data_IF_160624798153
#
_entry.id   IF_160624798153
#
_cell.length_a   1.000
_cell.length_b   1.000
_cell.length_c   1.000
_cell.angle_alpha   90.00
_cell.angle_beta   90.00
_cell.angle_gamma   90.00
#
_symmetry.space_group_name_H-M   'P 1'
#
loop_
_entity.id
_entity.type
_entity.pdbx_description
1 polymer ?
#
# COMPACT_ATOMS: atom_id res chain seq x y z
N UNK A 1 9.29 12.15 -22.65
CA UNK A 1 8.54 12.67 -21.69
C UNK A 1 7.50 13.12 -22.73
N UNK A 2 6.24 11.88 -22.78
CA UNK A 2 5.26 12.25 -23.84
C UNK A 2 4.09 13.14 -24.06
N UNK A 3 4.27 13.66 -25.17
CA UNK A 3 3.35 15.01 -24.80
C UNK A 3 2.07 15.38 -25.34
N UNK A 4 1.31 13.90 -24.70
CA UNK A 4 0.07 14.19 -24.97
C UNK A 4 -1.22 14.35 -24.24
N UNK A 5 -1.28 15.70 -23.69
CA UNK A 5 -2.12 15.72 -22.57
C UNK A 5 -2.95 16.87 -22.78
N UNK A 6 -3.49 17.03 -24.14
CA UNK A 6 -4.48 17.76 -24.11
C UNK A 6 -5.73 17.67 -24.33
N UNK A 7 -6.40 16.48 -23.43
CA UNK A 7 -7.84 15.82 -22.65
C UNK A 7 -7.84 16.07 -21.66
N UNK A 8 -7.21 15.94 -20.78
CA UNK A 8 -7.10 15.23 -19.08
C UNK A 8 -8.04 16.76 -18.61
N UNK A 9 -7.54 17.88 -18.63
CA UNK A 9 -8.26 19.40 -17.70
C UNK A 9 -10.16 19.16 -18.19
N UNK A 10 -10.71 18.57 -19.56
CA UNK A 10 -12.19 18.71 -19.55
C UNK A 10 -12.12 17.20 -18.78
N UNK A 11 -12.03 16.13 -19.17
CA UNK A 11 -12.20 14.96 -17.94
C UNK A 11 -12.90 15.00 -16.47
N UNK A 12 -11.40 16.23 -16.01
CA UNK A 12 -11.34 16.80 -14.85
C UNK A 12 -12.93 17.78 -14.49
N UNK A 13 -13.18 18.46 -15.48
CA UNK A 13 -14.23 19.59 -15.06
C UNK A 13 -15.45 18.82 -15.65
N UNK A 14 -15.70 17.79 -15.76
CA UNK A 14 -16.81 17.17 -16.54
C UNK A 14 -16.93 15.91 -15.06
N UNK A 15 -16.02 14.98 -14.52
CA UNK A 15 -15.93 14.47 -12.78
C UNK A 15 -16.14 15.77 -12.20
N UNK A 16 -15.60 16.79 -11.91
CA UNK A 16 -16.29 18.10 -11.10
C UNK A 16 -17.52 17.99 -11.11
N UNK A 17 -18.16 17.99 -12.03
CA UNK A 17 -19.90 18.66 -12.43
C UNK A 17 -20.81 17.20 -12.07
N UNK A 18 -20.20 16.71 -12.53
CA UNK A 18 -21.01 15.11 -12.13
C UNK A 18 -21.48 15.21 -10.60
N UNK A 19 -19.51 15.06 -10.29
CA UNK A 19 -19.54 14.60 -8.55
C UNK A 19 -20.77 15.57 -8.17
N UNK A 20 -20.40 16.95 -8.40
CA UNK A 20 -21.38 18.34 -7.68
C UNK A 20 -22.84 17.54 -7.40
N UNK A 21 -23.28 17.26 -9.45
CA UNK A 21 -24.60 16.92 -9.14
C UNK A 21 -25.33 15.95 -8.48
N UNK A 22 -24.54 14.75 -8.53
CA UNK A 22 -24.73 13.84 -7.69
C UNK A 22 -24.87 13.64 -6.33
N UNK A 23 -24.22 14.74 -5.35
CA UNK A 23 -24.01 15.49 -3.99
C UNK A 23 -25.27 15.98 -4.18
N UNK A 24 -25.59 17.02 -4.66
CA UNK A 24 -26.96 18.03 -5.24
C UNK A 24 -28.33 16.90 -4.96
N UNK A 25 -28.47 16.27 -5.55
CA UNK A 25 -28.95 14.94 -6.13
C UNK A 25 -29.11 14.51 -4.77
N UNK A 26 -28.37 13.64 -4.12
CA UNK A 26 -28.57 13.01 -2.87
C UNK A 26 -28.90 14.03 -1.66
N UNK A 27 -28.64 15.10 -1.55
CA UNK A 27 -29.18 16.16 -0.55
C UNK A 27 -30.54 16.77 -0.72
N UNK A 28 -30.63 16.54 -1.81
CA UNK A 28 -32.71 16.80 -2.05
C UNK A 28 -33.02 15.23 -2.52
N UNK A 29 -32.93 13.94 -2.22
CA UNK A 29 -33.45 13.02 -1.61
C UNK A 29 -33.13 12.69 -0.35
N UNK A 30 -32.14 12.90 0.75
CA UNK A 30 -32.37 13.03 2.24
C UNK A 30 -33.46 14.27 2.40
N UNK A 31 -33.21 15.35 1.77
CA UNK A 31 -34.10 16.68 2.00
C UNK A 31 -35.86 16.21 1.81
N UNK A 32 -36.16 15.63 0.75
CA UNK A 32 -37.49 15.03 0.20
C UNK A 32 -37.98 14.10 0.92
N UNK A 33 -36.88 13.32 1.90
CA UNK A 33 -37.13 12.02 2.59
C UNK A 33 -37.89 12.52 3.72
N UNK A 34 -37.02 13.24 4.32
CA UNK A 34 -36.93 14.06 5.23
C UNK A 34 -38.64 14.79 5.36
N UNK A 35 -38.72 15.88 4.26
CA UNK A 35 -40.24 16.21 4.14
C UNK A 35 -41.46 15.37 4.14
N UNK A 36 -41.22 14.63 3.13
CA UNK A 36 -42.19 13.85 3.14
C UNK A 36 -42.48 12.91 4.43
N UNK A 37 -41.79 12.84 5.63
CA UNK A 37 -41.87 12.49 6.67
C UNK A 37 -41.94 13.16 7.98
N UNK A 38 -42.07 14.13 8.21
CA UNK A 38 -42.27 15.47 8.41
C UNK A 38 -43.77 16.18 8.53
N UNK A 39 -44.50 15.69 7.24
CA UNK A 39 -45.72 15.72 6.72
C UNK A 39 -46.83 14.88 7.27
N UNK A 40 -46.14 13.69 7.34
CA UNK A 40 -46.62 12.32 7.73
C UNK A 40 -46.48 12.41 9.54
N UNK A 41 -47.08 13.15 10.39
CA UNK A 41 -47.11 13.50 11.86
C UNK A 41 -45.97 13.60 12.86
N UNK A 42 -44.76 13.86 12.15
CA UNK A 42 -44.07 13.61 13.05
C UNK A 42 -42.87 15.60 12.85
N UNK A 43 -43.96 15.76 13.02
CA UNK A 43 -43.62 17.54 13.85
C UNK A 43 -42.63 17.74 14.39
N UNK A 44 -41.86 17.04 14.64
CA UNK A 44 -41.03 16.99 15.87
C UNK A 44 -39.71 17.25 15.49
N UNK A 45 -39.12 18.66 15.53
CA UNK A 45 -37.41 18.55 15.26
C UNK A 45 -36.16 17.48 15.44
N UNK A 46 -36.60 16.95 16.67
CA UNK A 46 -35.96 15.68 17.38
C UNK A 46 -35.71 14.82 16.41
N UNK A 47 -37.14 13.95 15.78
CA UNK A 47 -36.86 12.61 14.98
C UNK A 47 -36.18 13.27 13.45
N UNK A 48 -36.46 14.38 13.15
CA UNK A 48 -35.91 14.93 11.53
C UNK A 48 -34.42 14.70 11.91
N UNK A 49 -34.21 15.46 12.66
CA UNK A 49 -32.27 15.57 13.44
C UNK A 49 -32.13 14.41 13.60
N UNK A 50 -32.55 13.12 14.48
CA UNK A 50 -32.18 11.85 14.72
C UNK A 50 -32.01 10.85 13.40
N UNK A 51 -33.01 11.21 12.39
CA UNK A 51 -33.03 10.07 10.63
C UNK A 51 -32.13 10.89 10.31
N UNK A 52 -31.70 12.14 10.14
CA UNK A 52 -30.89 13.02 9.27
C UNK A 52 -28.91 12.45 10.17
N UNK A 53 -29.03 12.12 11.49
CA UNK A 53 -28.08 11.47 12.09
C UNK A 53 -27.89 10.16 11.60
N UNK A 54 -28.73 9.39 11.48
CA UNK A 54 -28.88 7.86 11.34
C UNK A 54 -28.87 7.72 10.12
N UNK A 55 -29.14 8.60 8.97
CA UNK A 55 -28.35 8.86 7.50
C UNK A 55 -26.65 8.51 7.53
N UNK A 56 -26.87 9.80 8.17
CA UNK A 56 -25.33 9.96 8.17
C UNK A 56 -24.54 9.29 8.68
N UNK A 57 -24.64 8.86 9.57
CA UNK A 57 -24.25 7.50 10.60
C UNK A 57 -24.15 6.40 9.55
N UNK A 58 -25.25 5.71 8.80
CA UNK A 58 -24.86 4.30 8.02
C UNK A 58 -24.32 4.46 7.21
N UNK A 59 -24.04 6.11 6.54
CA UNK A 59 -23.61 6.07 5.16
C UNK A 59 -21.66 6.36 5.49
N UNK A 60 -21.42 7.23 5.95
CA UNK A 60 -20.06 7.56 6.89
C UNK A 60 -19.39 6.11 6.95
N UNK A 61 -20.55 5.21 8.20
CA UNK A 61 -20.15 4.30 8.89
C UNK A 61 -19.93 3.52 7.71
N UNK A 62 -20.63 2.54 6.63
CA UNK A 62 -20.67 2.06 5.56
C UNK A 62 -19.30 2.52 4.06
N UNK A 63 -19.38 3.77 4.13
CA UNK A 63 -18.30 4.43 3.14
C UNK A 63 -16.61 3.62 4.29
N UNK A 64 -16.52 4.68 5.18
CA UNK A 64 -15.39 4.16 5.85
C UNK A 64 -15.00 2.76 6.33
N UNK A 65 -15.88 1.80 6.52
CA UNK A 65 -15.65 0.41 6.20
C UNK A 65 -14.76 -0.25 5.25
N UNK A 66 -15.41 0.11 3.98
CA UNK A 66 -15.20 -0.19 2.69
C UNK A 66 -13.72 -0.12 2.22
N UNK A 67 -13.63 1.97 2.85
CA UNK A 67 -12.08 2.40 2.25
C UNK A 67 -11.12 1.54 3.74
N UNK A 68 -11.12 0.91 4.68
CA UNK A 68 -10.73 0.74 5.61
C UNK A 68 -10.15 -1.02 5.09
N UNK A 69 -11.11 -1.43 4.59
CA UNK A 69 -11.30 -2.85 4.09
C UNK A 69 -9.80 -2.73 3.01
N UNK A 70 -10.30 -1.82 2.06
CA UNK A 70 -9.21 -2.18 0.52
C UNK A 70 -8.02 -1.47 1.21
N UNK A 71 -7.97 -0.39 2.17
CA UNK A 71 -6.51 -0.10 2.73
C UNK A 71 -5.95 -1.30 3.73
N UNK A 72 -6.51 -2.22 4.28
CA UNK A 72 -5.75 -3.37 5.21
C UNK A 72 -5.76 -4.69 4.01
N UNK A 73 -6.47 -4.55 2.70
CA UNK A 73 -6.18 -5.80 1.85
C UNK A 73 -4.98 -5.27 1.11
N UNK A 74 -4.65 -3.68 0.41
CA UNK A 74 -3.37 -3.72 0.15
C UNK A 74 -2.18 -3.68 0.88
N UNK A 75 -2.60 -3.63 2.30
CA UNK A 75 -1.18 -3.30 3.26
C UNK A 75 -1.30 -4.67 3.17
N UNK A 76 -2.40 -5.91 3.45
CA UNK A 76 -1.62 -7.43 3.50
C UNK A 76 -1.05 -8.31 2.12
N UNK A 77 -1.64 -7.60 1.11
CA UNK A 77 -0.76 -8.10 -0.23
C UNK A 77 0.16 -7.44 -0.43
N UNK A 78 0.74 -6.08 0.47
CA UNK A 78 2.03 -5.58 0.24
C UNK A 78 2.95 -5.86 1.16
N UNK A 79 2.81 -6.64 2.31
CA UNK A 79 3.23 -7.12 3.68
C UNK A 79 3.69 -8.32 2.72
N UNK A 80 2.86 -9.51 2.29
CA UNK A 80 2.83 -10.99 1.40
C UNK A 80 4.22 -10.79 0.53
N UNK A 81 4.09 -9.89 -0.29
CA UNK A 81 5.16 -9.74 -0.86
C UNK A 81 6.14 -9.18 -0.33
N UNK A 82 6.26 -8.13 0.36
CA UNK A 82 7.84 -8.05 1.15
C UNK A 82 8.39 -9.68 2.06
N UNK A 83 7.68 -10.23 2.45
CA UNK A 83 8.18 -11.10 3.18
C UNK A 83 8.55 -12.76 2.17
N UNK A 84 7.53 -12.83 0.91
CA UNK A 84 8.26 -13.52 -0.38
C UNK A 84 9.58 -13.32 -0.78
N UNK A 85 9.82 -12.04 -1.18
CA UNK A 85 11.23 -11.46 -1.24
C UNK A 85 12.28 -11.52 -0.39
N UNK A 86 11.97 -11.10 0.86
CA UNK A 86 12.86 -11.02 1.89
C UNK A 86 13.33 -13.21 2.19
N UNK A 87 12.34 -13.76 2.13
CA UNK A 87 12.85 -15.10 2.03
C UNK A 87 13.81 -15.69 1.00
N UNK A 88 12.91 -14.64 -0.41
CA UNK A 88 14.00 -15.25 -1.51
C UNK A 88 15.02 -14.48 -1.08
N UNK A 89 15.72 -13.46 -0.72
CA UNK A 89 17.07 -12.98 -0.42
C UNK A 89 17.78 -13.61 0.89
N UNK A 90 16.94 -14.46 1.49
CA UNK A 90 17.54 -14.88 2.35
C UNK A 90 18.38 -16.68 1.92
N UNK A 91 17.62 -17.28 1.18
CA UNK A 91 17.81 -18.36 0.35
C UNK A 91 19.31 -18.26 -0.57
N UNK A 92 19.23 -17.07 -1.14
CA UNK A 92 19.87 -16.73 -1.80
C UNK A 92 20.84 -16.78 -1.05
N UNK A 93 21.26 -15.47 -0.35
CA UNK A 93 22.78 -15.08 0.89
C UNK A 93 22.96 -16.36 1.34
N UNK A 94 22.55 -17.40 2.07
CA UNK A 94 22.54 -18.18 2.52
C UNK A 94 22.88 -19.30 1.60
N UNK A 95 22.57 -19.61 0.10
CA UNK A 95 23.17 -20.39 -0.61
C UNK A 95 24.57 -19.68 -1.04
N UNK A 96 24.90 -18.46 -1.63
CA UNK A 96 26.24 -17.54 -1.48
C UNK A 96 26.85 -17.65 0.06
N UNK A 97 26.71 -17.66 0.67
CA UNK A 97 27.42 -17.67 1.65
C UNK A 97 27.78 -19.13 2.16
N UNK A 98 27.14 -20.36 1.87
CA UNK A 98 28.62 -21.62 2.02
C UNK A 98 28.58 -21.84 0.31
N UNK A 99 28.56 -21.41 -0.55
CA UNK A 99 29.12 -21.45 -2.09
C UNK A 99 29.28 -20.59 -2.97
N UNK A 100 30.21 -19.29 -2.42
CA UNK A 100 30.63 -17.97 -3.26
C UNK A 100 30.94 -18.53 -4.49
N UNK A 101 31.16 -19.49 -4.99
CA UNK A 101 31.65 -19.39 -6.49
C UNK A 101 30.33 -19.62 -7.27
N UNK A 102 29.11 -19.93 -6.70
CA UNK A 102 28.28 -20.34 -7.29
C UNK A 102 27.46 -18.91 -7.99
N UNK A 103 28.18 -18.57 -9.28
CA UNK A 103 27.32 -17.27 -10.07
C UNK A 103 25.93 -17.30 -10.42
N UNK A 104 25.44 -18.44 -10.59
CA UNK A 104 24.41 -18.35 -10.74
C UNK A 104 23.34 -17.83 -9.73
N UNK A 105 23.59 -17.93 -8.47
CA UNK A 105 22.91 -17.86 -7.25
C UNK A 105 23.17 -16.06 -7.02
N UNK A 106 24.51 -16.07 -7.71
CA UNK A 106 24.57 -14.31 -7.67
C UNK A 106 23.76 -13.49 -8.40
N UNK A 107 23.72 -14.00 -9.53
CA UNK A 107 22.76 -13.42 -10.79
C UNK A 107 21.23 -13.26 -10.15
N UNK A 108 20.81 -14.55 -9.54
CA UNK A 108 19.63 -14.24 -8.70
C UNK A 108 19.45 -13.31 -7.80
N UNK A 109 20.32 -13.32 -6.85
CA UNK A 109 20.03 -12.25 -5.74
C UNK A 109 20.15 -10.91 -6.47
N UNK A 110 21.07 -10.51 -7.54
CA UNK A 110 21.24 -9.59 -8.32
C UNK A 110 19.58 -8.96 -8.76
N UNK A 111 19.17 -9.97 -9.57
CA UNK A 111 17.17 -9.64 -10.08
C UNK A 111 16.72 -9.11 -8.76
N UNK A 112 16.79 -10.34 -7.52
CA UNK A 112 15.45 -10.09 -6.50
C UNK A 112 16.06 -8.58 -5.71
N UNK A 113 17.20 -8.30 -6.07
CA UNK A 113 17.44 -6.47 -5.83
C UNK A 113 17.15 -5.66 -6.59
N UNK A 114 16.68 -5.97 -7.71
CA UNK A 114 15.79 -5.09 -8.08
C UNK A 114 14.35 -4.65 -7.71
N UNK A 115 13.81 -5.92 -7.08
CA UNK A 115 12.40 -5.89 -7.12
C UNK A 115 12.56 -4.95 -5.34
N UNK A 116 13.69 -5.47 -4.72
CA UNK A 116 13.86 -4.47 -3.54
C UNK A 116 13.36 -2.98 -3.73
N UNK A 117 14.10 -2.64 -4.41
CA UNK A 117 13.57 -0.82 -4.39
C UNK A 117 12.54 -0.44 -5.12
N UNK A 118 11.64 -1.44 -5.31
CA UNK A 118 9.77 -1.14 -5.16
C UNK A 118 9.36 -1.32 -4.11
N UNK A 119 9.37 -2.31 -2.99
CA UNK A 119 9.05 -2.44 -1.51
C UNK A 119 9.76 -2.51 -0.67
N UNK A 120 10.84 -2.18 -0.56
CA UNK A 120 11.65 -1.69 0.31
C UNK A 120 12.46 -0.82 0.87
N UNK A 121 12.57 -0.51 1.99
CA UNK A 121 13.22 1.31 2.58
C UNK A 121 14.77 1.18 1.81
N UNK A 122 15.44 2.33 1.14
CA UNK A 122 17.18 1.98 0.80
C UNK A 122 18.03 1.02 1.74
N UNK A 123 17.41 1.09 2.98
CA UNK A 123 18.59 0.58 3.67
C UNK A 123 18.68 -0.58 3.85
N UNK A 124 17.90 -1.62 3.45
CA UNK A 124 17.75 -2.96 3.07
C UNK A 124 18.51 -3.05 1.71
N UNK A 125 18.47 -2.48 0.74
CA UNK A 125 19.41 -2.11 -0.11
C UNK A 125 20.80 -2.15 -0.55
N UNK A 126 21.09 -0.72 0.56
CA UNK A 126 21.90 -1.17 0.89
C UNK A 126 23.34 -2.37 1.72
N UNK A 127 22.07 -3.04 2.73
CA UNK A 127 22.68 -4.52 2.82
C UNK A 127 22.71 -5.60 1.75
N UNK A 128 22.06 -5.30 1.07
CA UNK A 128 22.01 -6.27 0.12
C UNK A 128 23.38 -5.82 -0.79
N UNK A 129 23.33 -4.85 -1.54
CA UNK A 129 24.84 -4.30 -2.13
C UNK A 129 26.23 -4.72 -1.04
N UNK A 130 26.06 -4.68 -0.04
CA UNK A 130 27.13 -4.44 0.83
C UNK A 130 27.58 -6.17 1.07
N UNK A 131 26.33 -6.86 0.82
CA UNK A 131 26.77 -8.05 1.05
C UNK A 131 27.41 -8.67 -0.04
N UNK A 132 26.75 -8.53 -1.50
CA UNK A 132 27.10 -8.92 -2.99
C UNK A 132 28.72 -8.30 -3.16
N UNK A 133 29.05 -7.21 -2.67
CA UNK A 133 30.44 -6.95 -3.09
C UNK A 133 31.93 -7.18 -1.72
N UNK A 134 31.06 -7.83 -1.08
CA UNK A 134 31.91 -8.37 0.16
C UNK A 134 32.01 -10.19 -0.06
N UNK A 135 31.68 -10.68 -0.64
CA UNK A 135 31.82 -12.07 -1.57
C UNK A 135 32.43 -11.98 -2.79
N UNK A 136 32.03 -10.99 -3.57
CA UNK A 136 32.77 -10.43 -4.28
C UNK A 136 34.44 -9.67 -4.45
N UNK A 137 34.67 -9.58 -3.43
CA UNK A 137 35.85 -9.40 -2.85
C UNK A 137 36.60 -9.77 -2.23
N UNK A 138 36.21 -11.44 -2.22
CA UNK A 138 36.56 -12.73 -1.11
C UNK A 138 37.16 -12.21 0.60
N UNK A 139 36.26 -11.29 0.78
CA UNK A 139 36.38 -10.64 2.21
C UNK A 139 36.70 -11.81 3.54
N UNK A 140 37.05 -11.39 4.99
CA UNK A 140 37.29 -12.47 5.69
C UNK A 140 35.62 -13.24 6.19
N UNK A 141 35.51 -14.09 6.52
CA UNK A 141 34.67 -15.02 7.08
C UNK A 141 33.73 -14.25 8.17
N UNK A 142 34.29 -13.28 8.94
CA UNK A 142 34.11 -12.37 10.13
C UNK A 142 32.85 -11.72 9.52
N UNK A 143 33.92 -10.50 8.49
CA UNK A 143 32.77 -9.56 7.82
C UNK A 143 31.95 -10.68 6.73
N UNK A 144 31.94 -11.12 6.20
CA UNK A 144 30.49 -11.82 5.77
C UNK A 144 29.38 -11.86 6.79
N UNK A 145 30.03 -12.77 7.47
CA UNK A 145 28.74 -12.85 8.46
C UNK A 145 27.90 -11.94 9.17
N UNK A 146 29.15 -10.85 9.79
CA UNK A 146 28.67 -9.37 10.32
C UNK A 146 27.43 -8.93 9.03
N UNK A 147 27.77 -8.62 8.13
CA UNK A 147 26.87 -8.42 6.92
C UNK A 147 25.55 -8.82 6.38
N UNK A 148 25.22 -10.67 6.49
CA UNK A 148 24.47 -11.14 6.93
C UNK A 148 23.53 -10.98 7.68
N UNK A 149 24.43 -11.06 9.11
CA UNK A 149 23.41 -10.70 10.35
C UNK A 149 22.90 -9.06 9.78
N UNK A 150 23.43 -8.29 9.60
CA UNK A 150 22.86 -7.12 9.28
C UNK A 150 21.29 -6.79 8.45
N UNK A 151 21.85 -7.60 6.81
CA UNK A 151 20.97 -8.08 5.62
C UNK A 151 19.61 -8.92 6.85
N UNK A 152 20.02 -9.59 7.50
CA UNK A 152 18.52 -10.41 8.35
C UNK A 152 18.31 -9.45 8.77
N UNK A 153 18.48 -8.85 9.72
CA UNK A 153 18.40 -7.35 11.01
C UNK A 153 17.38 -6.71 10.35
N UNK A 154 17.84 -5.98 9.21
CA UNK A 154 17.03 -4.98 8.45
C UNK A 154 15.92 -5.96 7.42
N UNK A 155 15.96 -7.23 6.89
CA UNK A 155 14.48 -7.66 6.52
C UNK A 155 13.86 -7.73 7.60
N UNK A 156 14.45 -8.42 8.83
CA UNK A 156 13.24 -8.64 9.64
C UNK A 156 12.68 -7.52 9.98
N UNK A 157 13.37 -6.23 10.22
CA UNK A 157 12.85 -4.44 10.51
C UNK A 157 11.69 -4.27 9.51
N UNK A 158 11.54 -4.90 8.07
CA UNK A 158 11.36 -3.95 7.10
C UNK A 158 9.42 -4.78 6.80
N UNK A 159 9.70 -5.96 7.48
CA UNK A 159 8.12 -7.26 8.06
C UNK A 159 7.39 -6.58 8.82
N UNK A 160 7.75 -5.68 9.99
CA UNK A 160 7.00 -5.40 10.70
C UNK A 160 6.06 -4.13 10.57
#
# INVERSE_FOLDING_TARGET
MNENKKGYWIYSIVAIIIGMSLFAFWGYLVYDLVLKLSEKDFSNNTVVQALFSLVTTVFLGGYFTKFLESRNAKKIEVFKVQKDISLNIIDYATALYYHPENERVKELLKAETTKVKLYFDNAVLKAIIAFINCIDNNESQEQKEALYENLSAQLKKSIK
#
